data_IF_391730459702
#
_entry.id   IF_391730459702
#
_cell.length_a   1.000
_cell.length_b   1.000
_cell.length_c   1.000
_cell.angle_alpha   90.00
_cell.angle_beta   90.00
_cell.angle_gamma   90.00
#
_symmetry.space_group_name_H-M   'P 1'
#
loop_
_entity.id
_entity.type
_entity.pdbx_description
1 polymer ?
#
# COMPACT_ATOMS: atom_id res chain seq x y z
N UNK A 1 12.32 -7.75 -3.55
CA UNK A 1 11.89 -6.61 -2.59
C UNK A 1 12.60 -5.69 -3.33
N UNK A 2 11.43 -4.07 -2.84
CA UNK A 2 12.14 -2.67 -3.88
C UNK A 2 13.03 -2.41 -2.89
N UNK A 3 13.97 -1.68 -3.77
CA UNK A 3 15.11 -1.23 -3.17
C UNK A 3 15.06 0.52 -2.25
N UNK A 4 15.33 0.88 -1.35
CA UNK A 4 15.09 2.40 -1.28
C UNK A 4 15.37 3.17 -2.12
N UNK A 5 15.84 3.26 -2.49
CA UNK A 5 15.87 4.28 -4.30
C UNK A 5 14.49 4.07 -4.93
N UNK A 6 13.80 3.57 -5.14
CA UNK A 6 12.98 2.38 -5.77
C UNK A 6 11.67 3.22 -4.73
N UNK A 7 11.64 3.44 -3.69
CA UNK A 7 10.67 3.59 -3.06
C UNK A 7 9.97 5.02 -3.21
N UNK A 8 10.86 6.00 -4.13
CA UNK A 8 10.28 7.36 -4.15
C UNK A 8 9.88 7.00 -5.00
N UNK A 9 9.63 6.47 -6.00
CA UNK A 9 8.79 6.39 -7.34
C UNK A 9 7.58 5.39 -7.22
N UNK A 10 7.09 4.55 -6.16
CA UNK A 10 5.95 3.59 -6.21
C UNK A 10 5.14 4.64 -4.91
N UNK A 11 3.92 4.03 -5.54
CA UNK A 11 2.95 4.62 -5.19
C UNK A 11 2.36 4.42 -3.60
N UNK A 12 2.01 4.76 -2.41
CA UNK A 12 1.99 4.17 -1.25
C UNK A 12 0.63 4.24 -1.15
N UNK A 13 0.31 2.71 -0.66
CA UNK A 13 -1.31 2.76 -0.88
C UNK A 13 -1.61 2.07 0.86
N UNK A 14 -2.58 3.11 1.69
CA UNK A 14 -2.67 2.30 2.95
C UNK A 14 -4.39 1.77 2.96
N UNK A 15 -4.46 0.37 3.27
CA UNK A 15 -5.84 0.19 3.19
C UNK A 15 -6.16 -0.27 4.24
N UNK A 16 -6.19 0.76 5.43
CA UNK A 16 -6.68 0.51 6.81
C UNK A 16 -7.68 1.39 6.39
N UNK A 17 -8.80 1.79 7.19
CA UNK A 17 -9.72 2.62 7.35
C UNK A 17 -9.55 4.24 6.95
N UNK A 18 -10.48 4.79 6.80
CA UNK A 18 -10.39 5.94 6.50
C UNK A 18 -10.48 7.10 8.42
N UNK A 19 -11.01 6.61 8.89
CA UNK A 19 -10.76 6.71 10.50
C UNK A 19 -8.93 6.63 10.61
N UNK A 20 -8.51 5.29 10.52
CA UNK A 20 -7.03 4.98 10.93
C UNK A 20 -6.29 5.76 10.36
N UNK A 21 -6.47 6.19 9.02
CA UNK A 21 -6.00 7.35 7.64
C UNK A 21 -5.44 8.35 9.04
N UNK A 22 -7.00 9.09 8.59
CA UNK A 22 -6.94 10.82 9.25
C UNK A 22 -6.20 10.55 10.57
N UNK A 23 -6.05 9.38 11.32
CA UNK A 23 -5.88 9.67 12.40
C UNK A 23 -3.98 9.73 12.79
N UNK A 24 -3.28 9.50 11.00
CA UNK A 24 -2.10 9.20 10.99
C UNK A 24 -1.65 8.31 9.98
N UNK A 25 -1.08 8.48 8.96
CA UNK A 25 -0.52 7.77 7.91
C UNK A 25 1.09 8.31 7.29
N UNK A 26 1.26 7.64 6.36
CA UNK A 26 2.14 8.05 5.73
C UNK A 26 2.36 9.57 4.98
N UNK A 27 3.26 10.20 4.54
CA UNK A 27 3.02 10.75 4.11
C UNK A 27 2.60 10.97 2.11
N UNK A 28 1.68 11.69 1.77
CA UNK A 28 1.59 11.25 0.64
C UNK A 28 0.98 9.75 0.20
N UNK A 29 0.75 9.20 0.98
CA UNK A 29 -0.30 8.00 0.59
C UNK A 29 -1.59 8.08 0.34
N UNK A 30 -2.21 6.65 -0.55
CA UNK A 30 -3.39 6.78 -0.77
C UNK A 30 -4.12 6.14 -0.05
N UNK A 31 -5.41 6.55 0.58
CA UNK A 31 -6.30 5.85 1.47
C UNK A 31 -6.90 4.90 0.74
N UNK A 32 -7.20 3.80 0.33
CA UNK A 32 -7.75 2.69 -0.09
C UNK A 32 -8.12 1.47 0.57
N UNK A 33 -9.20 1.73 1.59
CA UNK A 33 -9.87 0.78 2.72
C UNK A 33 -9.53 -0.48 1.64
N UNK A 34 -9.48 -1.66 2.77
CA UNK A 34 -9.43 -3.18 2.43
C UNK A 34 -10.63 -3.25 1.45
N UNK A 35 -11.66 -2.53 2.27
CA UNK A 35 -12.89 -3.35 1.09
C UNK A 35 -13.55 -3.03 0.56
N UNK A 36 -12.76 -1.89 0.16
CA UNK A 36 -12.80 -1.13 -1.54
C UNK A 36 -12.06 -1.31 -2.29
N UNK A 37 -11.02 -2.35 -2.18
CA UNK A 37 -9.91 -2.54 -3.31
C UNK A 37 -10.84 -4.01 -4.29
N UNK A 38 -11.41 -4.72 -4.45
CA UNK A 38 -11.95 -5.07 -5.32
C UNK A 38 -13.24 -4.14 -6.31
N UNK A 39 -13.73 -3.33 -5.64
CA UNK A 39 -14.08 -2.26 -6.89
C UNK A 39 -13.35 -1.33 -7.26
N UNK A 40 -12.50 -0.55 -6.70
CA UNK A 40 -11.23 -0.08 -7.37
C UNK A 40 -10.13 -1.29 -8.15
N UNK A 41 -10.10 -2.08 -8.64
CA UNK A 41 -9.01 -2.84 -8.64
C UNK A 41 -8.40 -1.74 -10.37
N UNK A 42 -9.22 -1.70 -10.91
CA UNK A 42 -8.85 -0.61 -12.59
C UNK A 42 -7.65 0.87 -11.93
N UNK A 43 -8.51 1.05 -11.40
CA UNK A 43 -7.85 2.37 -10.83
C UNK A 43 -6.22 2.01 -10.28
N UNK A 44 -6.61 0.68 -9.48
CA UNK A 44 -5.27 0.04 -8.46
C UNK A 44 -3.99 -0.40 -9.58
N UNK A 45 -4.82 -0.99 -10.59
CA UNK A 45 -3.95 -1.07 -11.74
C UNK A 45 -2.81 -0.42 -12.73
N UNK A 46 -3.67 0.91 -12.62
CA UNK A 46 -2.63 1.86 -12.90
C UNK A 46 -1.74 2.66 -11.98
N UNK A 47 -2.23 2.04 -10.71
CA UNK A 47 -0.95 3.12 -9.63
C UNK A 47 -0.08 1.72 -9.43
N UNK A 48 0.28 1.10 -10.53
CA UNK A 48 1.82 0.44 -10.63
C UNK A 48 3.27 1.03 -10.31
N UNK A 49 4.28 1.04 -10.20
CA UNK A 49 4.48 0.23 -9.15
C UNK A 49 3.92 0.37 -7.53
N UNK A 50 3.33 -0.10 -6.55
CA UNK A 50 2.92 0.12 -5.74
C UNK A 50 3.12 -0.57 -3.76
N UNK A 51 3.20 0.38 -3.01
CA UNK A 51 3.76 -0.44 -2.21
C UNK A 51 2.35 -0.49 -1.19
N UNK A 52 2.02 -1.81 -0.49
CA UNK A 52 0.54 -1.31 -0.01
C UNK A 52 0.69 -2.12 1.35
N UNK A 53 -0.15 -1.08 2.68
CA UNK A 53 0.84 -1.08 3.73
C UNK A 53 -0.55 -0.68 4.86
N UNK A 54 -0.99 -1.32 5.77
CA UNK A 54 -2.13 -1.20 7.11
C UNK A 54 -1.40 -1.21 7.67
N UNK A 55 -1.92 -1.15 9.19
CA UNK A 55 -1.42 -1.08 10.40
C UNK A 55 -0.04 -2.35 11.09
N UNK A 56 -0.46 -3.99 10.84
CA UNK A 56 0.94 -4.71 10.94
C UNK A 56 0.92 -5.44 9.33
N UNK A 57 0.68 -5.21 8.19
CA UNK A 57 0.73 -6.29 7.31
C UNK A 57 -0.27 -7.05 6.95
N UNK A 58 -1.43 -7.40 7.63
CA UNK A 58 -2.16 -8.84 7.63
C UNK A 58 -3.04 -8.33 6.59
N UNK A 59 -3.81 -7.07 7.04
CA UNK A 59 -4.73 -6.41 5.81
C UNK A 59 -4.16 -6.04 4.59
N UNK A 60 -2.79 -5.72 4.46
CA UNK A 60 -2.18 -5.33 2.74
C UNK A 60 -1.84 -6.49 2.20
N UNK A 61 -1.52 -7.94 2.79
CA UNK A 61 -1.42 -9.13 2.28
C UNK A 61 -2.78 -9.69 2.00
N UNK A 62 -3.85 -9.61 2.34
CA UNK A 62 -5.32 -9.61 1.70
C UNK A 62 -5.42 -8.84 0.34
N UNK A 63 -5.33 -7.68 0.49
CA UNK A 63 -5.31 -6.82 -0.79
C UNK A 63 -4.47 -7.52 -1.36
N UNK A 64 -3.31 -7.57 -1.36
CA UNK A 64 -1.79 -7.93 -2.46
C UNK A 64 -2.46 -9.32 -2.86
N UNK A 65 -2.70 -10.27 -2.08
CA UNK A 65 -3.09 -11.62 -2.89
C UNK A 65 -4.30 -11.16 -3.78
N UNK A 66 -5.45 -10.73 -3.44
CA UNK A 66 -6.44 -10.38 -4.33
C UNK A 66 -5.95 -9.66 -5.81
N UNK A 67 -5.51 -8.51 -5.61
CA UNK A 67 -4.46 -7.86 -6.58
C UNK A 67 -3.85 -8.51 -7.69
N UNK A 68 -2.94 -9.30 -6.93
CA UNK A 68 -2.03 -10.84 -7.64
C UNK A 68 -2.62 -11.71 -8.37
N UNK A 69 -3.87 -12.23 -7.73
CA UNK A 69 -5.09 -13.10 -8.54
C UNK A 69 -5.50 -12.42 -9.95
N UNK A 70 -5.66 -11.02 -9.59
CA UNK A 70 -5.96 -10.49 -11.00
C UNK A 70 -5.19 -9.21 -12.02
N UNK A 71 -3.81 -9.79 -11.68
CA UNK A 71 -3.33 -9.83 -12.62
C UNK A 71 -1.81 -8.61 -12.71
N UNK A 72 -2.22 -7.93 -11.01
CA UNK A 72 -1.35 -7.26 -10.17
C UNK A 72 0.05 -7.50 -9.92
N UNK A 73 0.88 -7.77 -10.68
CA UNK A 73 2.08 -8.15 -10.75
C UNK A 73 3.80 -6.75 -9.73
N UNK A 74 3.07 -6.01 -9.94
CA UNK A 74 3.94 -4.31 -9.50
C UNK A 74 3.61 -4.40 -8.23
N UNK A 75 3.50 -5.12 -7.22
CA UNK A 75 3.11 -4.62 -5.46
C UNK A 75 3.88 -5.24 -4.85
N UNK A 76 4.09 -4.50 -3.71
CA UNK A 76 5.14 -5.46 -2.63
C UNK A 76 3.77 -4.86 -1.14
N UNK A 77 3.91 -5.72 0.10
CA UNK A 77 3.26 -5.22 1.24
C UNK A 77 4.31 -5.04 2.14
N UNK A 78 4.30 -3.41 2.46
CA UNK A 78 5.15 -2.94 3.05
C UNK A 78 5.10 -2.79 4.63
N UNK A 79 4.16 -3.90 5.01
CA UNK A 79 3.28 -4.16 6.33
C UNK A 79 2.89 -3.15 7.49
N UNK A 80 3.67 -2.99 8.53
CA UNK A 80 2.91 -1.76 9.52
C UNK A 80 2.99 -0.40 8.57
N UNK A 81 2.03 0.71 8.47
CA UNK A 81 2.66 1.80 8.33
C UNK A 81 3.67 2.76 8.79
N UNK A 82 4.08 2.33 10.31
CA UNK A 82 4.74 2.89 11.20
C UNK A 82 6.63 2.46 10.62
N UNK A 83 6.31 1.31 9.97
CA UNK A 83 8.23 0.57 9.45
C UNK A 83 7.99 0.91 7.90
N UNK A 84 6.89 1.41 7.57
CA UNK A 84 6.92 2.26 6.32
C UNK A 84 7.84 3.57 6.03
N UNK A 85 7.14 4.29 6.97
CA UNK A 85 6.97 6.15 7.24
C UNK A 85 8.50 5.48 7.24
N UNK A 86 9.32 4.76 8.68
CA UNK A 86 10.73 4.42 9.14
C UNK A 86 11.39 3.93 7.85
N UNK A 87 11.22 3.41 7.01
CA UNK A 87 12.01 2.98 6.03
C UNK A 87 12.67 4.26 4.96
N UNK A 88 11.11 5.58 4.74
CA UNK A 88 10.88 6.17 3.73
C UNK A 88 11.68 7.44 4.28
N UNK A 89 12.16 7.53 5.83
CA UNK A 89 12.57 8.74 6.42
C UNK A 89 14.40 8.01 6.81
N UNK A 90 14.51 7.04 6.65
CA UNK A 90 16.41 6.70 5.62
C UNK A 90 16.94 6.76 4.79
N UNK A 91 16.13 7.30 3.48
CA UNK A 91 16.45 7.58 2.07
C UNK A 91 17.15 9.01 2.04
#
# INVERSE_FOLDING_TARGET
MLKLDEMEKVNLIDVRTPDEFNAGSVPNAINIPLDEVVNRLDELKGLQPMLVFCAAGVRSQKAIDFLMANGVNQVENGGGWLDVNARLNSL
#
